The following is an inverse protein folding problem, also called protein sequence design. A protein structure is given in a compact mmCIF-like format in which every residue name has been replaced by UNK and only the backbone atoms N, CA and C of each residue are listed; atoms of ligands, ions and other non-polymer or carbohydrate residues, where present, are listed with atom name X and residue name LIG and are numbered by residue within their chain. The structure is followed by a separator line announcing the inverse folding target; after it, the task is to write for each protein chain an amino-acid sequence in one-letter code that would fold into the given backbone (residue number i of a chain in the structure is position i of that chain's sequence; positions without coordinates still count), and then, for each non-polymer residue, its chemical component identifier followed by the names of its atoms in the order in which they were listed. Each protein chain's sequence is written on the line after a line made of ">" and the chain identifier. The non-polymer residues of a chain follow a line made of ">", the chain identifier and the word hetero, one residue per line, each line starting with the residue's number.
data_IF_975340601025
#
_entry.id   IF_975340601025
#
_cell.length_a   1.000
_cell.length_b   1.000
_cell.length_c   1.000
_cell.angle_alpha   90.00
_cell.angle_beta   90.00
_cell.angle_gamma   90.00
#
_symmetry.space_group_name_H-M   'P 1'
#
loop_
_entity.id
_entity.type
_entity.pdbx_description
1 polymer ?
#
# COMPACT_ATOMS: atom_id res chain seq x y z
N UNK A 1 -2.67 -15.52 -5.76
CA UNK A 1 -3.93 -14.61 -5.63
C UNK A 1 -3.35 -13.23 -4.89
N UNK A 2 -3.42 -12.01 -5.61
CA UNK A 2 -2.91 -10.99 -4.97
C UNK A 2 -4.09 -9.50 -5.25
N UNK A 3 -4.67 -9.70 -6.10
CA UNK A 3 -5.67 -9.02 -6.51
C UNK A 3 -6.49 -8.93 -5.53
N UNK A 4 -7.55 -9.51 -4.70
CA UNK A 4 -8.32 -9.07 -3.57
C UNK A 4 -7.98 -8.93 -2.66
N UNK A 5 -6.47 -8.94 -2.27
CA UNK A 5 -6.11 -8.41 -1.41
C UNK A 5 -5.65 -6.99 -1.48
N UNK A 6 -5.03 -6.74 -2.77
CA UNK A 6 -5.17 -5.13 -2.94
C UNK A 6 -6.56 -4.63 -3.05
N UNK A 7 -7.31 -5.30 -3.52
CA UNK A 7 -8.94 -4.61 -3.32
C UNK A 7 -9.85 -4.49 -1.86
N UNK A 8 -9.46 -5.12 -1.66
CA UNK A 8 -9.89 -5.19 0.22
C UNK A 8 -9.44 -4.19 0.81
N UNK A 9 -7.67 -3.75 0.69
CA UNK A 9 -7.50 -2.96 1.16
C UNK A 9 -7.49 -1.41 0.73
N UNK A 10 -7.60 -1.35 -0.22
CA UNK A 10 -8.13 -0.32 -1.06
C UNK A 10 -9.07 0.56 -0.38
N UNK A 11 -10.31 -0.62 -0.30
CA UNK A 11 -11.83 -0.37 0.11
C UNK A 11 -11.32 0.11 1.47
N UNK A 12 -10.69 -0.44 2.85
CA UNK A 12 -10.22 -0.26 4.09
C UNK A 12 -9.85 1.39 3.76
N UNK A 13 -8.56 1.55 3.49
CA UNK A 13 -8.09 3.03 3.10
C UNK A 13 -9.05 4.01 3.08
N UNK A 14 -9.65 3.72 1.54
CA UNK A 14 -10.64 4.86 0.99
C UNK A 14 -11.95 5.24 2.67
N UNK A 15 -12.41 3.54 2.91
CA UNK A 15 -13.39 4.32 4.08
C UNK A 15 -12.66 5.07 5.18
N UNK A 16 -11.23 4.94 5.29
CA UNK A 16 -10.94 5.75 6.60
C UNK A 16 -10.36 6.87 6.13
N UNK A 17 -9.88 7.11 5.04
CA UNK A 17 -9.38 8.40 4.32
C UNK A 17 -10.15 9.51 3.66
N UNK A 18 -10.94 8.74 3.09
CA UNK A 18 -11.71 9.48 2.21
C UNK A 18 -11.16 9.37 0.50
N UNK A 19 -10.22 9.03 0.63
CA UNK A 19 -9.60 9.19 -0.54
C UNK A 19 -9.77 8.07 -2.04
N UNK A 20 -9.87 8.66 -3.10
CA UNK A 20 -10.56 7.79 -4.53
C UNK A 20 -9.48 8.12 -5.59
N UNK A 21 -10.08 7.18 -6.44
CA UNK A 21 -9.73 6.73 -7.56
C UNK A 21 -7.88 7.51 -7.63
N UNK A 22 -7.29 8.20 -8.14
CA UNK A 22 -5.34 8.45 -8.48
C UNK A 22 -5.37 8.54 -6.95
N UNK A 23 -5.59 9.63 -5.98
CA UNK A 23 -4.82 10.12 -5.16
C UNK A 23 -5.21 8.34 -4.16
N UNK A 24 -6.02 7.74 -3.96
CA UNK A 24 -6.25 6.28 -3.47
C UNK A 24 -4.69 5.60 -3.92
N UNK A 25 -4.72 5.26 -5.05
CA UNK A 25 -3.65 4.69 -5.96
C UNK A 25 -2.01 5.03 -5.72
N UNK A 26 -2.13 6.37 -5.36
CA UNK A 26 -1.20 6.84 -5.13
C UNK A 26 -0.86 6.51 -3.89
N UNK A 27 -1.88 6.61 -2.90
CA UNK A 27 -1.49 6.43 -1.30
C UNK A 27 -1.10 4.87 -1.48
N UNK A 28 -1.69 3.96 -2.29
CA UNK A 28 -0.84 2.30 -1.95
C UNK A 28 0.04 2.41 -2.49
N UNK A 29 0.65 3.09 -3.46
CA UNK A 29 2.03 3.10 -4.13
C UNK A 29 3.03 3.41 -3.51
N UNK A 30 3.03 4.88 -2.37
CA UNK A 30 3.58 5.24 -1.55
C UNK A 30 4.18 4.40 -0.59
N UNK A 31 3.38 4.25 -0.03
CA UNK A 31 3.37 3.02 1.37
C UNK A 31 3.40 1.45 1.08
N UNK A 32 3.84 1.13 0.08
CA UNK A 32 4.12 -0.25 -0.31
C UNK A 32 5.59 -0.16 0.62
N UNK A 33 5.92 -1.57 1.06
CA UNK A 33 7.23 -1.99 1.26
C UNK A 33 8.32 -2.72 -0.04
N UNK A 34 8.98 -1.82 -0.51
CA UNK A 34 10.16 -2.09 -1.22
C UNK A 34 10.59 -3.49 -0.67
N UNK A 35 10.44 -4.15 -2.05
CA UNK A 35 11.29 -5.43 -1.96
C UNK A 35 11.94 -5.68 -3.15
N UNK A 36 13.05 -6.59 -3.01
CA UNK A 36 13.82 -6.66 -4.67
C UNK A 36 15.11 -5.62 -4.34
N UNK A 37 14.72 -4.59 -5.97
CA UNK A 37 15.59 -3.70 -6.41
C UNK A 37 15.00 -2.66 -5.89
N UNK A 38 15.44 -1.83 -5.45
CA UNK A 38 15.33 -0.40 -4.43
C UNK A 38 14.45 0.35 -5.40
N UNK A 39 13.15 0.56 -5.08
CA UNK A 39 12.48 1.64 -6.40
C UNK A 39 11.48 0.83 -7.09
N UNK A 40 11.01 1.19 -7.97
CA UNK A 40 9.79 0.56 -8.81
C UNK A 40 10.57 -1.12 -9.54
N UNK A 41 10.12 -1.96 -10.07
CA UNK A 41 10.84 -3.18 -10.56
C UNK A 41 9.51 -3.75 -11.18
N UNK A 42 9.55 -4.42 -12.34
CA UNK A 42 9.29 -5.34 -13.08
C UNK A 42 8.19 -6.39 -12.38
N UNK A 43 9.07 -6.93 -11.66
CA UNK A 43 8.29 -7.76 -10.93
C UNK A 43 7.31 -7.83 -9.34
N UNK A 44 7.93 -6.64 -8.63
CA UNK A 44 6.99 -6.26 -7.54
C UNK A 44 6.84 -5.13 -7.85
N UNK A 45 6.99 -4.21 -8.49
CA UNK A 45 5.72 -3.04 -9.03
C UNK A 45 6.59 -1.91 -8.09
N UNK A 46 5.99 -1.40 -7.18
CA UNK A 46 6.66 -0.57 -5.89
C UNK A 46 6.65 -1.25 -4.42
N UNK A 47 6.73 -2.98 -4.76
CA UNK A 47 6.93 -3.79 -3.51
C UNK A 47 5.29 -4.03 -3.09
N UNK A 48 5.27 -4.90 -1.94
CA UNK A 48 4.54 -5.22 -0.98
C UNK A 48 3.50 -4.56 -0.19
N UNK A 49 2.26 -4.56 -0.63
CA UNK A 49 1.01 -3.85 0.20
C UNK A 49 1.54 -3.80 1.60
N UNK A 50 1.23 -2.71 1.83
CA UNK A 50 1.74 -2.27 3.38
C UNK A 50 -0.35 -1.52 3.57
N UNK A 51 -1.20 -2.71 4.48
CA UNK A 51 -2.07 -1.84 4.88
C UNK A 51 -2.00 -0.83 5.95
N UNK A 52 -1.39 -1.22 6.76
CA UNK A 52 -1.07 -0.37 7.79
C UNK A 52 -0.94 1.29 7.89
N UNK A 53 0.38 0.92 7.20
CA UNK A 53 0.94 2.20 6.19
C UNK A 53 0.28 3.21 5.60
N UNK A 54 -0.84 2.62 4.62
CA UNK A 54 -1.74 2.75 4.04
C UNK A 54 -2.79 3.65 4.55
N UNK A 55 -3.22 3.15 5.22
CA UNK A 55 -4.26 3.96 6.36
C UNK A 55 -3.68 5.06 7.53
N UNK A 56 -2.68 4.44 8.06
CA UNK A 56 -2.09 5.77 8.99
C UNK A 56 -1.06 6.17 8.38
N UNK A 57 -0.38 6.63 7.31
CA UNK A 57 1.14 7.52 6.83
C UNK A 57 1.69 7.15 7.80
N UNK A 58 2.22 6.18 8.57
CA UNK A 58 3.07 5.91 9.37
C UNK A 58 3.66 4.18 9.26
N UNK A 59 5.04 4.12 10.15
CA UNK A 59 5.41 3.13 9.86
C UNK A 59 5.57 2.61 11.15
N UNK A 60 5.05 0.80 10.91
CA UNK A 60 5.20 0.30 12.94
C UNK A 60 6.48 0.52 13.46
N UNK A 61 6.65 1.18 14.50
CA UNK A 61 7.78 0.30 15.10
C UNK A 61 8.49 -1.25 14.90
N UNK A 62 10.13 -1.08 15.20
CA UNK A 62 10.45 -2.67 15.10
C UNK A 62 9.94 -3.57 16.54
N UNK A 63 8.87 -4.75 15.86
CA UNK A 63 8.54 -5.33 16.86
C UNK A 63 6.72 -5.10 17.62
N UNK A 64 6.69 -4.36 16.50
CA UNK A 64 4.87 -4.44 16.65
C UNK A 64 4.63 -5.49 15.41
#
# INVERSE_FOLDING_TARGET
>A
MAAPQVTGTAGVVASKTGLRGAALRARLLDTADDIGVAGYDETFGAGRLNSYRAVTNTSLGAGQ
#
